data_IF_389903355733
#
_entry.id   IF_389903355733
#
_cell.length_a   1.000
_cell.length_b   1.000
_cell.length_c   1.000
_cell.angle_alpha   90.00
_cell.angle_beta   90.00
_cell.angle_gamma   90.00
#
_symmetry.space_group_name_H-M   'P 1'
#
loop_
_entity.id
_entity.type
_entity.pdbx_description
1 polymer ?
#
# COMPACT_ATOMS: atom_id res chain seq x y z
N UNK A 1 66.24 6.72 12.55
CA UNK A 1 65.14 7.20 12.98
C UNK A 1 64.68 7.45 11.64
N UNK A 2 63.24 6.75 10.88
CA UNK A 2 62.39 7.11 10.37
C UNK A 2 60.88 6.43 10.68
N UNK A 3 60.32 7.65 11.20
CA UNK A 3 58.75 7.85 11.98
C UNK A 3 58.08 7.38 10.66
N UNK A 4 57.33 6.67 11.04
CA UNK A 4 56.01 6.01 9.88
C UNK A 4 54.62 6.01 10.37
N UNK A 5 53.60 6.99 10.30
CA UNK A 5 52.73 7.60 11.12
C UNK A 5 51.86 6.56 9.92
N UNK A 6 51.32 5.89 10.73
CA UNK A 6 49.87 4.93 9.87
C UNK A 6 48.54 5.90 10.09
N UNK A 7 47.91 6.31 9.27
CA UNK A 7 46.90 6.97 8.88
C UNK A 7 45.37 5.65 9.14
N UNK A 8 45.01 5.78 9.66
CA UNK A 8 43.83 4.67 9.88
C UNK A 8 42.46 5.32 9.78
N UNK A 9 41.81 5.08 8.47
CA UNK A 9 40.85 5.66 7.30
C UNK A 9 39.17 5.04 8.14
N UNK A 10 38.68 5.62 8.63
CA UNK A 10 37.27 4.53 9.22
C UNK A 10 36.70 4.70 8.00
N UNK A 11 36.39 3.60 7.07
CA UNK A 11 35.34 3.33 6.13
C UNK A 11 33.91 3.32 6.86
N UNK A 12 32.94 4.50 6.77
CA UNK A 12 31.91 4.23 7.14
C UNK A 12 31.02 3.82 6.17
N UNK A 13 30.68 2.19 6.43
CA UNK A 13 29.65 1.39 5.72
C UNK A 13 28.31 2.51 5.50
N UNK A 14 27.76 2.83 4.95
CA UNK A 14 26.42 3.64 4.76
C UNK A 14 25.59 2.24 4.06
N UNK A 15 24.82 1.78 5.52
CA UNK A 15 23.76 0.66 4.97
C UNK A 15 22.46 1.31 4.43
N UNK A 16 22.48 1.32 3.28
CA UNK A 16 20.99 1.71 2.52
C UNK A 16 19.89 1.09 3.30
N UNK A 17 19.30 1.36 4.48
CA UNK A 17 17.98 0.47 4.25
C UNK A 17 16.79 0.56 3.17
N UNK A 18 16.55 -0.18 2.68
CA UNK A 18 15.78 -0.88 1.66
C UNK A 18 14.38 -0.51 2.59
N UNK A 19 13.73 0.66 2.33
CA UNK A 19 12.25 0.89 2.29
C UNK A 19 11.73 -0.43 1.45
N UNK A 20 10.49 -1.24 1.97
CA UNK A 20 9.71 -1.73 1.12
C UNK A 20 8.31 -0.76 0.88
N UNK A 21 8.59 0.20 0.69
CA UNK A 21 7.50 0.33 0.38
C UNK A 21 6.41 0.35 -0.23
N UNK A 22 5.04 0.18 0.62
CA UNK A 22 4.07 -0.51 -0.21
C UNK A 22 2.88 0.22 -0.87
N UNK A 23 2.80 0.65 -2.17
CA UNK A 23 1.10 0.58 -3.04
C UNK A 23 -0.32 0.31 -2.41
N UNK A 24 -0.98 1.42 -2.11
CA UNK A 24 -2.28 1.23 -1.67
C UNK A 24 -3.02 2.15 -2.37
N UNK A 25 -4.08 1.68 -3.43
CA UNK A 25 -4.91 2.14 -3.39
C UNK A 25 -6.41 2.81 -3.15
N UNK A 26 -6.39 3.74 -3.31
CA UNK A 26 -7.47 4.61 -2.49
C UNK A 26 -8.70 4.48 -3.40
N UNK A 27 -9.55 4.64 -2.74
CA UNK A 27 -10.24 4.50 -3.95
C UNK A 27 -11.33 5.51 -4.26
N UNK A 28 -11.56 5.80 -5.92
CA UNK A 28 -11.92 6.67 -6.96
C UNK A 28 -10.51 7.99 -6.61
N UNK A 29 -9.28 7.22 -6.12
CA UNK A 29 -8.35 8.27 -6.16
C UNK A 29 -7.43 7.62 -6.74
N UNK A 30 -6.00 7.89 -6.49
CA UNK A 30 -4.59 7.56 -6.91
C UNK A 30 -3.83 6.47 -6.28
N UNK A 31 -3.07 5.84 -6.58
CA UNK A 31 -2.51 4.91 -5.71
C UNK A 31 -1.27 5.76 -5.42
N UNK A 32 -0.73 5.52 -3.92
CA UNK A 32 -0.32 6.12 -2.68
C UNK A 32 1.42 4.97 -2.38
N UNK A 33 2.12 5.77 -2.11
CA UNK A 33 3.09 4.40 -1.41
C UNK A 33 3.72 4.78 -0.19
N UNK A 34 2.96 3.88 0.80
CA UNK A 34 3.24 3.99 2.32
C UNK A 34 4.29 3.01 2.65
N UNK A 35 4.83 3.99 3.48
CA UNK A 35 6.04 3.35 4.34
C UNK A 35 5.63 2.44 5.55
N UNK A 36 6.49 1.60 5.65
CA UNK A 36 6.60 0.31 6.10
C UNK A 36 6.17 0.80 7.32
N UNK A 37 6.76 1.42 8.14
CA UNK A 37 6.71 2.11 9.42
C UNK A 37 5.09 2.37 9.33
N UNK A 38 4.42 2.47 8.76
CA UNK A 38 2.85 2.56 9.54
C UNK A 38 2.24 1.45 9.39
N UNK A 39 2.75 0.25 9.29
CA UNK A 39 2.25 -0.98 9.67
C UNK A 39 1.16 -1.52 8.01
N UNK A 40 0.77 -2.49 8.16
CA UNK A 40 0.01 -3.49 7.50
C UNK A 40 -1.05 -2.42 6.43
N UNK A 41 -1.11 -2.87 5.30
CA UNK A 41 -1.92 -1.78 4.38
C UNK A 41 -2.93 -2.66 4.53
N UNK A 42 -4.21 -1.33 4.39
CA UNK A 42 -5.51 -2.00 3.95
C UNK A 42 -6.28 -2.51 3.31
N UNK A 43 -6.51 -3.77 3.44
CA UNK A 43 -7.11 -4.87 2.26
C UNK A 43 -7.22 -6.15 2.77
N UNK A 44 -8.24 -7.36 2.15
CA UNK A 44 -8.66 -8.07 2.71
C UNK A 44 -10.02 -7.97 2.52
N UNK A 45 -10.99 -9.25 2.86
CA UNK A 45 -12.09 -9.30 2.90
C UNK A 45 -12.62 -9.68 4.22
N UNK A 46 -13.81 -9.72 4.78
CA UNK A 46 -14.65 -9.94 5.80
C UNK A 46 -14.72 -9.25 6.93
N UNK A 47 -15.29 -9.62 8.02
CA UNK A 47 -15.46 -8.76 9.71
C UNK A 47 -13.98 -7.96 9.74
N UNK A 48 -12.96 -8.29 9.31
CA UNK A 48 -11.53 -7.14 9.63
C UNK A 48 -10.66 -7.86 8.64
N UNK A 49 -10.61 -5.89 8.17
CA UNK A 49 -9.00 -6.31 7.55
C UNK A 49 -7.76 -6.64 7.72
N UNK A 50 -7.14 -7.26 6.65
CA UNK A 50 -5.62 -7.66 6.86
C UNK A 50 -4.77 -6.85 7.22
N UNK A 51 -5.04 -5.06 7.41
CA UNK A 51 -4.08 -3.99 8.14
C UNK A 51 -4.93 -2.88 8.27
N UNK A 52 -4.94 -1.65 8.75
CA UNK A 52 -5.55 -0.21 8.67
C UNK A 52 -4.43 0.82 7.95
N UNK A 53 -3.19 0.23 7.34
CA UNK A 53 -2.34 1.41 7.13
C UNK A 53 -3.24 2.37 5.75
N UNK A 54 -3.76 3.36 5.67
CA UNK A 54 -3.92 4.01 4.63
C UNK A 54 -3.16 4.94 4.14
N UNK A 55 -3.06 5.99 3.10
CA UNK A 55 -2.55 7.27 3.62
C UNK A 55 -2.82 8.09 3.97
N UNK A 56 -1.78 9.12 4.29
CA UNK A 56 -2.48 10.49 5.49
C UNK A 56 -2.23 11.89 4.76
N UNK A 57 -2.69 12.73 4.74
CA UNK A 57 -2.87 14.06 4.71
C UNK A 57 -1.16 14.07 4.25
N UNK A 58 -0.96 15.10 3.01
CA UNK A 58 -0.27 15.23 2.69
C UNK A 58 0.90 14.14 1.68
N UNK A 59 0.58 13.02 1.89
CA UNK A 59 1.57 11.86 0.98
C UNK A 59 1.16 11.95 -0.54
N UNK A 60 1.94 11.92 -1.18
CA UNK A 60 2.15 11.77 -2.98
C UNK A 60 2.02 10.59 -3.35
N UNK A 61 0.92 10.22 -4.15
CA UNK A 61 0.55 9.43 -5.17
C UNK A 61 2.02 9.41 -6.22
N UNK A 62 2.36 7.76 -6.00
CA UNK A 62 2.87 7.39 -7.40
C UNK A 62 2.05 6.79 -8.59
N UNK A 63 1.64 6.35 -8.41
CA UNK A 63 0.63 5.71 -9.49
C UNK A 63 -0.36 6.08 -9.91
N UNK A 64 -1.49 5.94 -10.73
CA UNK A 64 -2.75 6.14 -11.17
C UNK A 64 -3.18 7.55 -11.14
N UNK A 65 -2.44 8.36 -11.18
CA UNK A 65 -2.71 9.95 -11.01
C UNK A 65 -2.91 10.49 -11.58
N UNK A 66 -4.42 11.17 -12.07
CA UNK A 66 -5.13 12.36 -12.91
C UNK A 66 -5.62 13.48 -12.57
N UNK A 67 -5.44 14.36 -13.65
CA UNK A 67 -6.08 15.55 -13.67
C UNK A 67 -7.62 15.10 -12.51
N UNK A 68 -8.29 14.59 -13.07
CA UNK A 68 -9.70 14.38 -13.07
C UNK A 68 -10.19 13.79 -11.74
N UNK A 69 -8.76 13.61 -10.56
CA UNK A 69 -8.82 13.24 -9.18
C UNK A 69 -9.13 14.26 -8.82
N UNK A 70 -9.67 14.03 -7.25
CA UNK A 70 -10.31 14.91 -6.49
C UNK A 70 -8.98 15.35 -5.25
N UNK A 71 -7.36 14.30 -5.50
CA UNK A 71 -6.60 14.92 -4.84
C UNK A 71 -5.46 15.48 -5.88
N UNK A 72 -6.17 15.91 -7.11
CA UNK A 72 -4.63 16.04 -8.03
C UNK A 72 -4.59 17.77 -7.97
N UNK A 73 -3.01 18.18 -7.23
CA UNK A 73 -2.74 19.47 -7.12
C UNK A 73 -1.98 19.74 -8.32
N UNK A 74 -2.79 20.21 -9.45
CA UNK A 74 -2.33 20.59 -10.96
C UNK A 74 -0.89 19.64 -11.49
N UNK A 75 0.05 19.51 -10.45
CA UNK A 75 0.57 18.22 -11.33
C UNK A 75 0.77 16.56 -10.58
N UNK A 76 0.72 16.52 -9.66
CA UNK A 76 0.53 16.04 -8.99
C UNK A 76 -0.50 15.56 -7.64
N UNK A 77 -1.04 14.24 -6.97
CA UNK A 77 -1.90 13.96 -6.34
C UNK A 77 -1.22 13.85 -4.87
N UNK A 78 -1.40 15.08 -4.39
CA UNK A 78 -1.21 14.38 -2.95
C UNK A 78 -2.97 14.42 -2.17
N UNK A 79 -2.21 13.67 -1.40
CA UNK A 79 -3.58 13.09 -0.11
C UNK A 79 -4.18 14.39 0.37
N UNK A 80 -5.38 14.55 0.45
CA UNK A 80 -6.38 16.07 0.80
C UNK A 80 -6.73 16.40 2.09
N UNK A 81 -6.78 14.49 2.61
CA UNK A 81 -7.19 14.31 3.97
C UNK A 81 -6.43 12.68 4.35
N UNK A 82 -6.37 12.54 5.81
CA UNK A 82 -6.34 11.36 5.80
C UNK A 82 -7.33 9.90 5.56
N UNK A 83 -6.91 9.28 5.06
CA UNK A 83 -8.22 8.06 4.57
C UNK A 83 -8.39 7.20 5.44
N UNK A 84 -9.44 6.46 5.51
CA UNK A 84 -9.81 6.03 6.42
C UNK A 84 -10.34 4.27 5.67
N UNK A 85 -9.24 3.73 6.45
CA UNK A 85 -9.37 1.64 5.94
C UNK A 85 -11.23 1.49 6.45
N UNK A 86 -11.82 1.30 5.13
CA UNK A 86 -13.53 1.03 5.23
C UNK A 86 -13.58 0.32 4.48
N UNK A 87 -14.72 -0.84 4.75
CA UNK A 87 -15.19 -1.88 3.06
C UNK A 87 -16.00 -0.84 2.06
N UNK A 88 -15.12 -1.17 1.06
CA UNK A 88 -14.88 -0.55 -0.29
C UNK A 88 -16.01 -1.03 -1.19
N UNK A 89 -16.13 -2.69 -0.81
CA UNK A 89 -16.89 -3.42 -1.98
C UNK A 89 -17.51 -4.58 -1.66
N UNK A 90 -18.95 -4.82 -1.13
CA UNK A 90 -19.28 -5.89 -0.56
C UNK A 90 -18.83 -6.11 0.64
N UNK A 91 -17.90 -6.94 1.31
CA UNK A 91 -17.08 -7.23 2.29
C UNK A 91 -15.57 -7.48 2.16
N UNK A 92 -14.74 -6.57 0.97
CA UNK A 92 -13.40 -6.00 0.57
C UNK A 92 -13.83 -4.77 1.46
N UNK A 93 -11.95 -4.68 2.03
CA UNK A 93 -11.75 -3.90 2.91
C UNK A 93 -10.09 -2.86 2.12
N UNK A 94 -10.50 -1.09 1.83
CA UNK A 94 -9.65 -0.72 1.15
C UNK A 94 -9.21 1.09 1.81
N UNK A 95 -8.62 1.82 1.39
CA UNK A 95 -8.90 3.25 2.03
C UNK A 95 -9.49 4.15 0.76
N UNK A 96 -10.02 5.22 1.45
CA UNK A 96 -10.96 5.84 1.07
C UNK A 96 -10.77 7.29 1.70
N UNK A 97 -10.83 8.17 0.89
CA UNK A 97 -10.85 9.46 1.36
C UNK A 97 -12.52 9.99 2.31
N UNK A 98 -12.93 10.45 3.54
CA UNK A 98 -14.20 10.48 3.60
C UNK A 98 -15.00 11.58 2.91
N UNK A 99 -14.32 12.49 2.25
CA UNK A 99 -14.80 13.54 1.63
C UNK A 99 -15.14 12.93 -0.11
N UNK A 100 -14.43 11.90 -0.30
CA UNK A 100 -14.96 11.71 -1.72
C UNK A 100 -15.66 10.02 -1.67
N UNK A 101 -15.60 9.34 -0.33
CA UNK A 101 -16.13 8.62 -0.79
C UNK A 101 -15.96 7.19 -1.94
N UNK A 102 -16.40 5.80 -1.30
CA UNK A 102 -16.72 4.84 -2.24
C UNK A 102 -17.80 4.51 -2.68
N UNK A 103 -18.28 4.00 -4.07
CA UNK A 103 -19.23 3.94 -4.32
C UNK A 103 -19.77 2.23 -4.25
N UNK A 104 -19.65 1.70 -3.03
CA UNK A 104 -19.62 0.02 -3.17
C UNK A 104 -20.34 -0.47 -1.51
N UNK A 105 -20.54 1.03 -0.67
CA UNK A 105 -21.76 0.32 0.26
C UNK A 105 -22.73 0.33 0.02
N UNK A 106 -23.08 -0.78 -0.77
CA UNK A 106 -24.38 -1.38 -1.09
C UNK A 106 -24.47 -2.41 0.56
N UNK A 107 -24.69 -2.69 1.09
CA UNK A 107 -24.96 -3.59 2.10
C UNK A 107 -25.47 -5.12 0.99
N UNK A 108 -25.16 -5.86 0.27
CA UNK A 108 -25.34 -7.21 -0.25
C UNK A 108 -24.00 -8.07 0.44
N UNK A 109 -25.11 -9.10 1.44
CA UNK A 109 -24.69 -9.98 1.46
C UNK A 109 -24.31 -11.20 0.20
N UNK A 110 -23.32 -11.26 -0.75
CA UNK A 110 -23.58 -12.14 -1.54
C UNK A 110 -22.22 -12.46 -1.54
N UNK A 111 -21.87 -13.70 -0.83
CA UNK A 111 -20.45 -14.27 -0.81
C UNK A 111 -20.61 -14.65 -2.45
N UNK A 112 -19.52 -13.63 -2.92
CA UNK A 112 -19.28 -14.68 -4.21
C UNK A 112 -17.99 -15.31 -4.56
N UNK A 113 -17.85 -16.45 -4.47
CA UNK A 113 -16.71 -16.79 -4.07
C UNK A 113 -15.47 -16.63 -5.61
N UNK A 114 -14.66 -16.16 -4.82
CA UNK A 114 -13.14 -16.14 -6.06
C UNK A 114 -13.30 -17.18 -6.29
N UNK A 115 -12.93 -17.21 -8.21
CA UNK A 115 -12.78 -18.59 -8.59
C UNK A 115 -11.52 -19.07 -8.06
N UNK A 116 -11.21 -20.16 -7.55
CA UNK A 116 -9.95 -21.00 -7.24
C UNK A 116 -9.61 -20.93 -8.24
N UNK A 117 -8.31 -20.70 -9.11
CA UNK A 117 -7.83 -21.42 -10.66
C UNK A 117 -7.21 -22.63 -9.43
N UNK A 118 -7.49 -23.71 -9.29
CA UNK A 118 -6.72 -24.78 -8.67
C UNK A 118 -5.95 -25.05 -10.03
N UNK A 119 -4.19 -24.76 -9.38
CA UNK A 119 -3.43 -25.16 -9.66
C UNK A 119 -3.49 -26.79 -9.94
N UNK A 120 -3.09 -27.35 -10.84
CA UNK A 120 -3.18 -28.80 -11.09
C UNK A 120 -2.19 -29.40 -9.72
N UNK A 121 -2.28 -30.01 -8.93
CA UNK A 121 -1.45 -30.55 -7.96
C UNK A 121 -0.40 -31.79 -8.60
N UNK A 122 1.12 -31.40 -8.89
CA UNK A 122 1.56 -32.10 -9.96
C UNK A 122 2.19 -33.22 -8.47
N UNK A 123 1.46 -34.78 -9.22
CA UNK A 123 1.47 -35.95 -8.66
C UNK A 123 3.07 -36.06 -8.80
N UNK A 124 3.99 -35.77 -7.81
CA UNK A 124 5.61 -36.53 -7.71
C UNK A 124 5.01 -38.07 -7.07
N UNK A 125 5.07 -38.89 -8.34
CA UNK A 125 5.56 -40.23 -7.96
C UNK A 125 6.36 -40.97 -7.69
N UNK A 126 7.05 -41.56 -6.50
CA UNK A 126 8.12 -42.69 -6.63
C UNK A 126 9.02 -42.07 -6.07
N UNK A 127 10.04 -42.72 -5.61
CA UNK A 127 10.28 -44.67 -5.42
C UNK A 127 9.32 -45.38 -4.41
#
# INVERSE_FOLDING_TARGET
MKVSTTLLVAALAVAAVVSADTDVSVCRDATYTLADSRGAICSGAGSAPAGTACPLKGDVATADCHSYLPSYAATQCTAPEDAECTIVNGDTWGCVFPSVGCTGSSTSNETTPCPVTSLPDTNATTP
#
